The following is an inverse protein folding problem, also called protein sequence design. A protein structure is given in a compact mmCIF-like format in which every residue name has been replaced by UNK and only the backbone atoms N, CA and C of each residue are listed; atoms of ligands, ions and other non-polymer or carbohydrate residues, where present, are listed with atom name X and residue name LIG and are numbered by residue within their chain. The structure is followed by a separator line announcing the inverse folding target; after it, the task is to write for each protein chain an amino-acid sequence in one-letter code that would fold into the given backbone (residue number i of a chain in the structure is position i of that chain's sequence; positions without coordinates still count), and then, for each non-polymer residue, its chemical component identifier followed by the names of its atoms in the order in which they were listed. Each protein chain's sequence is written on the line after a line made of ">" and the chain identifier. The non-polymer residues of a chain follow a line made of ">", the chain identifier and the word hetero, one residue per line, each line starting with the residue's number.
data_IF_056360544309
#
_entry.id   IF_056360544309
#
_cell.length_a   1.000
_cell.length_b   1.000
_cell.length_c   1.000
_cell.angle_alpha   90.00
_cell.angle_beta   90.00
_cell.angle_gamma   90.00
#
_symmetry.space_group_name_H-M   'P 1'
#
loop_
_entity.id
_entity.type
_entity.pdbx_description
1 polymer ?
#
# COMPACT_ATOMS: atom_id res chain seq x y z
N UNK A 1 8.74 8.40 3.01
CA UNK A 1 9.53 6.97 3.35
C UNK A 1 10.68 7.36 4.40
N UNK A 2 10.40 6.83 5.22
CA UNK A 2 11.23 6.69 6.61
C UNK A 2 12.10 5.49 6.33
N UNK A 3 13.34 4.99 6.79
CA UNK A 3 14.13 4.28 7.32
C UNK A 3 14.92 3.91 8.36
N UNK A 4 14.72 3.13 8.47
CA UNK A 4 15.52 2.49 9.98
C UNK A 4 16.25 1.03 9.79
N UNK A 5 17.34 1.29 10.46
CA UNK A 5 18.42 -0.46 10.54
C UNK A 5 20.40 -0.36 10.76
N UNK A 6 20.64 -0.91 10.03
CA UNK A 6 21.97 -0.95 9.72
C UNK A 6 22.46 -2.14 8.44
N UNK A 7 23.78 -1.78 8.33
CA UNK A 7 24.54 -2.72 7.07
C UNK A 7 23.80 -3.82 6.86
N UNK A 8 23.07 -4.51 7.78
CA UNK A 8 23.03 -5.87 7.95
C UNK A 8 21.20 -5.82 7.29
N UNK A 9 20.09 -5.01 7.97
CA UNK A 9 18.73 -4.80 7.73
C UNK A 9 18.61 -3.46 8.04
N UNK A 10 17.60 -3.57 7.29
CA UNK A 10 16.42 -2.36 6.50
C UNK A 10 15.13 -2.66 6.86
N UNK A 11 14.59 -1.57 7.73
CA UNK A 11 13.27 -1.51 7.42
C UNK A 11 12.09 0.15 6.74
N UNK A 12 11.42 -0.09 6.05
CA UNK A 12 11.72 1.71 5.50
C UNK A 12 10.15 1.48 6.18
N UNK A 13 9.41 2.41 6.27
CA UNK A 13 8.02 2.60 6.55
C UNK A 13 7.68 4.00 5.49
N UNK A 14 6.23 3.54 4.73
CA UNK A 14 5.93 4.58 3.57
C UNK A 14 4.28 4.65 3.34
N UNK A 15 3.53 5.21 2.77
CA UNK A 15 2.52 5.32 2.21
C UNK A 15 2.65 5.89 0.77
N UNK A 16 3.03 4.52 0.02
CA UNK A 16 3.15 5.25 -1.50
C UNK A 16 2.38 5.99 -2.56
N UNK A 17 1.83 7.00 -2.79
CA UNK A 17 1.43 7.34 -3.85
C UNK A 17 0.68 6.50 -4.72
N UNK A 18 1.29 5.52 -5.21
CA UNK A 18 1.07 5.08 -6.50
C UNK A 18 0.20 3.93 -6.31
N UNK A 19 0.37 3.43 -4.80
CA UNK A 19 -0.46 2.13 -3.63
C UNK A 19 -1.86 2.58 -3.39
N UNK A 20 -1.97 4.16 -3.09
CA UNK A 20 -3.33 4.67 -3.03
C UNK A 20 -3.70 4.72 -3.82
N UNK A 21 -3.03 5.30 -5.22
CA UNK A 21 -3.87 5.58 -6.25
C UNK A 21 -4.45 3.92 -6.92
N UNK A 22 -4.04 3.33 -6.71
CA UNK A 22 -4.40 1.58 -7.18
C UNK A 22 -5.49 1.29 -6.60
N UNK A 23 -5.29 1.53 -5.18
CA UNK A 23 -6.48 1.15 -3.93
C UNK A 23 -7.71 1.89 -4.61
N UNK A 24 -7.49 3.07 -4.58
CA UNK A 24 -8.56 4.32 -4.67
C UNK A 24 -9.01 3.56 -6.31
N UNK A 25 -8.81 3.38 -6.64
CA UNK A 25 -9.36 3.14 -8.59
C UNK A 25 -9.39 1.93 -8.57
N UNK A 26 -9.41 0.57 -7.46
CA UNK A 26 -10.14 -0.67 -7.50
C UNK A 26 -11.26 -0.36 -6.61
N UNK A 27 -11.55 0.78 -5.40
CA UNK A 27 -12.73 0.42 -4.74
C UNK A 27 -13.84 1.60 -5.54
N UNK A 28 -13.30 2.68 -6.22
CA UNK A 28 -14.06 3.33 -7.19
C UNK A 28 -14.69 2.71 -8.18
N UNK A 29 -14.04 1.78 -8.55
CA UNK A 29 -14.48 0.71 -9.97
C UNK A 29 -15.43 -0.77 -9.33
N UNK A 30 -15.73 -0.64 -7.71
CA UNK A 30 -16.29 -1.63 -7.25
C UNK A 30 -15.95 -2.98 -7.25
N UNK A 31 -14.09 -3.17 -7.30
CA UNK A 31 -13.55 -4.20 -7.87
C UNK A 31 -12.91 -4.59 -6.43
N UNK A 32 -13.14 -4.26 -5.07
CA UNK A 32 -12.59 -4.40 -3.76
C UNK A 32 -12.99 -6.04 -3.69
N UNK A 33 -13.74 -6.84 -3.72
CA UNK A 33 -14.91 -7.88 -4.13
C UNK A 33 -14.10 -8.91 -4.73
N UNK A 34 -14.06 -8.42 -5.79
CA UNK A 34 -13.09 -9.31 -6.82
C UNK A 34 -11.23 -9.48 -6.69
N UNK A 35 -11.11 -8.81 -6.00
CA UNK A 35 -9.63 -8.43 -5.79
C UNK A 35 -9.43 -8.33 -4.10
N UNK A 36 -10.33 -9.15 -3.51
CA UNK A 36 -9.97 -9.00 -1.93
C UNK A 36 -9.03 -9.98 -1.50
N UNK A 37 -8.51 -11.01 -1.98
CA UNK A 37 -7.31 -12.19 -2.03
C UNK A 37 -6.01 -11.41 -1.54
N UNK A 38 -5.68 -9.93 -2.15
CA UNK A 38 -4.87 -9.44 -2.08
C UNK A 38 -4.62 -8.62 -0.54
N UNK A 39 -5.87 -7.42 -0.62
CA UNK A 39 -5.59 -6.32 0.26
C UNK A 39 -7.36 -5.86 0.76
N UNK A 40 -7.85 -5.46 2.00
CA UNK A 40 -9.03 -5.47 1.77
C UNK A 40 -9.50 -3.87 1.51
N UNK A 41 -10.70 -3.33 1.00
CA UNK A 41 -11.00 -2.29 0.68
C UNK A 41 -10.47 -0.86 1.80
N UNK A 42 -10.42 0.20 0.94
CA UNK A 42 -10.18 1.21 1.69
C UNK A 42 -11.05 1.91 2.87
N UNK A 43 -10.91 2.53 3.78
CA UNK A 43 -11.30 3.22 4.96
C UNK A 43 -10.58 4.88 4.64
N UNK A 44 -11.70 6.18 4.80
CA UNK A 44 -12.69 5.98 3.96
C UNK A 44 -12.87 5.37 2.37
N UNK A 45 -14.17 5.47 2.18
CA UNK A 45 -14.01 4.51 0.39
C UNK A 45 -14.23 6.33 0.27
N UNK A 46 -13.23 5.79 -1.09
CA UNK A 46 -13.51 7.33 -2.36
C UNK A 46 -14.68 7.66 -3.00
N UNK A 47 -14.58 8.63 -3.14
CA UNK A 47 -16.02 9.24 -3.72
C UNK A 47 -15.63 9.23 -5.27
N UNK A 48 -16.55 9.23 -6.44
CA UNK A 48 -16.97 9.82 -7.36
C UNK A 48 -17.04 11.43 -7.55
N UNK A 49 -16.21 12.28 -8.29
CA UNK A 49 -16.70 13.58 -8.70
C UNK A 49 -18.26 13.75 -8.80
N UNK A 50 -19.15 14.61 -8.22
CA UNK A 50 -20.58 14.67 -8.27
C UNK A 50 -21.03 15.07 -10.03
N UNK A 51 -20.13 15.68 -11.06
CA UNK A 51 -20.15 15.97 -12.27
C UNK A 51 -20.34 14.87 -13.37
N UNK A 52 -19.79 13.86 -12.58
CA UNK A 52 -19.72 12.33 -13.10
C UNK A 52 -20.22 11.61 -12.31
N UNK A 53 -21.59 11.44 -12.19
CA UNK A 53 -22.76 10.65 -11.10
C UNK A 53 -22.92 9.74 -11.77
N UNK A 54 -22.62 8.73 -11.65
CA UNK A 54 -22.79 7.28 -11.24
C UNK A 54 -22.06 6.71 -10.68
N UNK A 55 -22.18 5.33 -9.72
CA UNK A 55 -21.34 4.63 -9.40
C UNK A 55 -20.77 4.18 -10.92
N UNK A 56 -19.17 4.32 -10.46
CA UNK A 56 -18.38 4.31 -11.78
C UNK A 56 -18.96 3.93 -12.98
N UNK A 57 -19.51 4.38 -13.61
CA UNK A 57 -20.08 4.61 -14.95
C UNK A 57 -19.38 3.66 -16.17
N UNK A 58 -19.40 2.30 -15.87
CA UNK A 58 -18.35 1.13 -16.02
C UNK A 58 -18.95 0.66 -17.36
N UNK A 59 -20.26 1.08 -17.79
CA UNK A 59 -20.76 0.87 -19.33
C UNK A 59 -19.27 1.03 -20.49
N UNK A 60 -19.47 0.18 -21.25
CA UNK A 60 -18.47 -0.32 -22.10
C UNK A 60 -17.16 -0.76 -21.61
N UNK A 61 -16.98 -1.22 -20.70
CA UNK A 61 -15.70 -1.19 -19.93
C UNK A 61 -16.03 -3.02 -19.40
N UNK A 62 -14.97 -4.15 -19.86
CA UNK A 62 -14.99 -5.44 -19.55
C UNK A 62 -14.49 -5.50 -18.03
N UNK A 63 -15.22 -5.64 -17.38
CA UNK A 63 -15.15 -5.71 -15.73
C UNK A 63 -14.00 -6.54 -15.62
N UNK A 64 -14.12 -8.20 -16.34
CA UNK A 64 -13.06 -9.09 -15.83
C UNK A 64 -11.92 -8.87 -16.54
N UNK A 65 -11.82 -7.85 -17.48
CA UNK A 65 -10.11 -7.49 -18.19
C UNK A 65 -9.68 -5.94 -17.34
N UNK A 66 -10.35 -5.54 -16.72
CA UNK A 66 -10.27 -3.83 -16.07
C UNK A 66 -9.40 -5.63 -14.78
N UNK A 67 -9.92 -6.28 -13.97
CA UNK A 67 -9.67 -6.87 -12.82
C UNK A 67 -8.29 -7.30 -12.89
N UNK A 68 -7.96 -8.43 -13.88
CA UNK A 68 -6.83 -8.65 -14.79
C UNK A 68 -5.91 -7.44 -14.86
N UNK A 69 -6.20 -7.12 -15.68
CA UNK A 69 -5.49 -5.30 -15.53
C UNK A 69 -4.69 -4.76 -14.46
N UNK A 70 -6.12 -4.67 -13.18
CA UNK A 70 -5.52 -3.79 -12.23
C UNK A 70 -5.08 -4.85 -11.21
N UNK A 71 -4.58 -6.12 -11.03
CA UNK A 71 -3.87 -7.05 -10.70
C UNK A 71 -2.61 -7.36 -11.10
N UNK A 72 -2.60 -6.90 -12.30
CA UNK A 72 -1.14 -7.11 -13.09
C UNK A 72 -0.64 -5.57 -12.72
N UNK A 73 -0.85 -4.34 -12.29
CA UNK A 73 -0.43 -3.08 -12.42
C UNK A 73 -0.47 -3.43 -10.66
N UNK A 74 -1.59 -3.60 -10.20
CA UNK A 74 -0.81 -4.11 -7.96
C UNK A 74 0.56 -4.63 -8.21
N UNK A 75 0.56 -5.69 -8.99
CA UNK A 75 1.75 -6.61 -8.79
C UNK A 75 2.75 -6.00 -8.81
N UNK A 76 2.97 -5.15 -10.17
CA UNK A 76 4.02 -4.40 -10.39
C UNK A 76 4.46 -3.63 -9.27
N UNK A 77 3.41 -2.63 -8.52
CA UNK A 77 3.47 -1.48 -7.69
C UNK A 77 4.44 -2.48 -5.93
N UNK A 78 3.86 -3.48 -5.80
CA UNK A 78 4.07 -3.66 -5.28
C UNK A 78 5.47 -4.47 -4.98
N UNK A 79 6.24 -5.01 -6.02
CA UNK A 79 6.86 -5.69 -6.06
C UNK A 79 8.17 -4.86 -6.99
N UNK A 80 8.19 -3.80 -6.12
CA UNK A 80 8.97 -2.27 -6.66
C UNK A 80 10.69 -2.94 -6.95
N UNK A 81 11.33 -3.59 -6.31
CA UNK A 81 12.38 -4.01 -6.63
C UNK A 81 12.83 -5.01 -7.65
N UNK A 82 11.71 -5.76 -8.43
CA UNK A 82 12.02 -6.35 -9.44
C UNK A 82 11.39 -5.42 -10.50
N UNK A 83 11.40 -3.91 -10.71
CA UNK A 83 10.47 -3.25 -11.27
C UNK A 83 11.02 -1.80 -10.80
N UNK A 84 12.12 -1.37 -11.15
CA UNK A 84 12.88 -0.13 -10.33
C UNK A 84 12.01 1.07 -11.60
N UNK A 85 11.19 0.84 -12.48
CA UNK A 85 11.49 2.08 -13.64
C UNK A 85 9.94 1.90 -14.47
N UNK A 86 8.82 1.70 -12.99
CA UNK A 86 7.21 2.21 -13.91
C UNK A 86 7.15 3.50 -13.44
N UNK A 87 6.98 3.88 -14.90
CA UNK A 87 6.88 4.87 -15.51
C UNK A 87 5.38 5.60 -14.63
N UNK A 88 5.73 6.99 -14.34
CA UNK A 88 4.87 7.97 -13.09
C UNK A 88 3.54 8.17 -14.00
N UNK A 89 1.97 7.57 -13.62
CA UNK A 89 1.02 7.47 -14.55
C UNK A 89 0.81 8.75 -14.19
N UNK A 90 0.46 9.50 -15.96
CA UNK A 90 0.47 11.03 -16.13
C UNK A 90 -0.51 11.28 -16.56
N UNK A 91 -1.49 12.45 -16.43
CA UNK A 91 -2.84 12.70 -16.94
C UNK A 91 -2.01 13.64 -18.38
N UNK A 92 -2.85 13.77 -19.53
CA UNK A 92 -3.69 13.18 -19.59
C UNK A 92 -4.22 12.00 -20.56
N UNK A 93 -2.60 11.18 -20.97
CA UNK A 93 -2.85 10.05 -22.23
C UNK A 93 -2.86 9.35 -21.33
N UNK A 94 -2.12 8.44 -20.27
CA UNK A 94 -1.94 7.46 -19.21
C UNK A 94 -1.23 6.41 -20.07
N UNK A 95 -0.10 6.91 -20.77
CA UNK A 95 0.38 5.89 -22.18
C UNK A 95 1.32 4.51 -21.47
N UNK A 96 1.34 4.94 -20.12
CA UNK A 96 1.79 3.71 -19.51
C UNK A 96 0.86 2.65 -19.25
N UNK A 97 -0.56 2.28 -20.10
CA UNK A 97 -1.60 1.30 -19.46
C UNK A 97 -1.63 1.66 -21.63
N UNK A 98 -1.15 1.81 -22.56
CA UNK A 98 -1.30 1.49 -23.95
C UNK A 98 -1.93 -0.04 -23.96
N UNK A 99 -1.88 -0.61 -22.97
CA UNK A 99 -1.81 -2.35 -23.34
C UNK A 99 -2.48 -2.53 -22.49
N UNK A 100 -3.35 -2.02 -21.55
CA UNK A 100 -4.28 -2.21 -20.18
C UNK A 100 -5.28 -1.00 -20.68
N UNK A 101 -6.30 -1.44 -21.55
CA UNK A 101 -7.20 -0.43 -22.05
C UNK A 101 -8.05 -0.14 -21.01
N UNK A 102 -8.85 -1.32 -20.61
CA UNK A 102 -9.74 -1.15 -19.63
C UNK A 102 -9.06 -0.55 -18.04
N UNK A 103 -7.98 -0.62 -17.63
CA UNK A 103 -7.49 0.46 -16.63
C UNK A 103 -7.18 1.89 -17.21
N UNK A 104 -6.61 2.19 -18.39
CA UNK A 104 -6.71 3.32 -19.21
C UNK A 104 -7.58 4.36 -18.56
N UNK A 105 -9.40 3.18 -19.68
CA UNK A 105 -10.31 4.04 -19.46
C UNK A 105 -11.28 4.56 -18.10
N UNK A 106 -10.88 3.51 -17.26
CA UNK A 106 -10.68 3.93 -15.86
C UNK A 106 -10.19 4.88 -15.29
N UNK A 107 -8.96 4.97 -15.49
CA UNK A 107 -8.15 6.56 -15.32
C UNK A 107 -8.45 7.94 -16.08
N UNK A 108 -8.92 7.64 -17.02
CA UNK A 108 -9.81 8.42 -18.17
C UNK A 108 -11.44 9.54 -17.06
N UNK A 109 -11.91 8.10 -16.50
CA UNK A 109 -13.07 9.09 -16.23
C UNK A 109 -12.37 9.13 -14.27
N UNK A 110 -11.58 8.41 -13.71
CA UNK A 110 -11.94 8.39 -12.22
C UNK A 110 -10.64 8.70 -11.77
N UNK A 111 -9.44 9.35 -12.41
CA UNK A 111 -8.15 10.02 -12.28
C UNK A 111 -8.05 10.69 -11.01
N UNK A 112 -9.22 12.00 -11.14
CA UNK A 112 -9.58 13.11 -10.38
C UNK A 112 -9.56 12.96 -9.23
N UNK A 113 -10.89 11.71 -8.92
CA UNK A 113 -11.32 11.17 -7.63
C UNK A 113 -10.55 10.50 -6.99
N UNK A 114 -9.80 9.96 -7.55
CA UNK A 114 -9.11 8.94 -6.92
C UNK A 114 -7.36 9.73 -6.19
N UNK A 115 -6.82 10.88 -7.32
CA UNK A 115 -5.56 11.76 -6.80
C UNK A 115 -6.45 12.95 -5.74
N UNK A 116 -7.20 13.40 -5.68
CA UNK A 116 -7.74 13.77 -4.63
C UNK A 116 -7.99 12.89 -3.37
N UNK A 117 -8.68 11.52 -3.19
CA UNK A 117 -8.31 10.98 -1.95
C UNK A 117 -7.14 10.34 -1.64
N UNK A 118 -6.32 9.74 -2.76
CA UNK A 118 -4.73 9.74 -2.32
C UNK A 118 -3.56 10.84 -1.71
N UNK A 119 -3.93 11.81 -2.13
CA UNK A 119 -3.33 13.45 -1.45
C UNK A 119 -3.90 13.22 -0.32
N UNK A 120 -5.29 13.26 0.20
CA UNK A 120 -5.88 13.61 1.80
C UNK A 120 -5.09 12.30 2.22
N UNK A 121 -5.51 10.83 2.12
CA UNK A 121 -4.55 9.82 3.17
C UNK A 121 -3.03 9.87 3.47
N UNK A 122 -2.72 10.50 1.85
CA UNK A 122 -0.86 10.55 1.78
C UNK A 122 -1.20 11.74 3.24
N UNK A 123 -1.69 12.79 3.23
CA UNK A 123 -1.84 14.11 4.12
C UNK A 123 -1.92 13.44 5.72
N UNK A 124 -3.19 12.75 5.63
CA UNK A 124 -3.24 11.93 7.00
C UNK A 124 -2.22 11.10 7.84
N UNK A 125 -1.64 10.25 6.88
CA UNK A 125 -0.80 9.38 7.10
C UNK A 125 0.55 10.45 7.68
N UNK A 126 0.97 11.53 6.70
CA UNK A 126 2.26 12.57 7.07
C UNK A 126 1.47 12.88 8.23
N UNK A 127 0.75 13.51 8.65
CA UNK A 127 0.25 13.60 9.82
C UNK A 127 0.44 13.13 11.30
N UNK A 128 0.04 11.93 11.36
CA UNK A 128 -0.23 10.54 12.44
C UNK A 128 1.49 10.61 12.19
N UNK A 129 2.01 10.67 11.14
CA UNK A 129 3.58 10.82 11.49
C UNK A 129 4.46 11.40 12.19
N UNK A 130 3.91 13.02 11.88
CA UNK A 130 4.30 13.90 12.63
C UNK A 130 3.83 13.88 14.16
N UNK A 131 2.48 13.65 14.65
CA UNK A 131 1.77 13.63 15.66
C UNK A 131 2.30 12.28 16.85
N UNK A 132 2.54 11.45 16.11
CA UNK A 132 2.80 10.23 17.29
C UNK A 132 4.60 9.41 17.09
N UNK A 133 4.97 9.59 15.94
CA UNK A 133 6.28 9.11 15.30
C UNK A 133 6.24 8.24 14.33
N UNK A 134 6.85 7.19 13.37
CA UNK A 134 7.05 6.19 12.70
C UNK A 134 6.83 4.90 14.12
N UNK A 135 6.69 3.92 13.22
CA UNK A 135 6.64 2.96 14.22
C UNK A 135 7.79 1.96 13.73
N UNK A 136 8.63 2.58 13.14
CA UNK A 136 10.45 2.24 13.26
C UNK A 136 11.18 1.93 14.63
N UNK A 137 11.10 3.12 15.45
CA UNK A 137 11.75 2.88 16.80
C UNK A 137 11.45 1.35 17.31
N UNK A 138 10.31 1.30 16.99
CA UNK A 138 9.26 0.14 18.00
C UNK A 138 9.82 -1.27 17.31
N UNK A 139 10.37 -1.24 15.86
CA UNK A 139 10.70 -2.26 15.66
C UNK A 139 12.48 -2.45 15.53
N UNK A 140 12.81 -1.34 15.51
CA UNK A 140 14.48 -0.94 15.93
C UNK A 140 14.40 -2.14 17.57
N UNK A 141 13.78 -1.62 18.53
CA UNK A 141 14.10 -2.28 20.14
C UNK A 141 13.33 -3.93 19.67
N UNK A 142 12.49 -3.75 18.87
CA UNK A 142 12.37 -5.64 18.71
C UNK A 142 13.09 -6.48 18.18
N UNK A 143 13.82 -5.92 16.98
CA UNK A 143 15.27 -6.92 16.87
C UNK A 143 16.29 -6.56 17.23
N UNK A 144 16.79 -5.56 18.44
CA UNK A 144 17.80 -5.39 19.33
C UNK A 144 17.61 -6.61 20.51
N UNK A 145 16.28 -6.73 20.90
CA UNK A 145 16.15 -7.75 21.93
C UNK A 145 16.29 -8.94 21.69
N UNK A 146 15.70 -9.17 20.27
CA UNK A 146 16.22 -10.46 19.84
C UNK A 146 17.20 -10.54 19.58
N UNK A 147 18.03 -9.93 18.94
CA UNK A 147 19.54 -9.93 18.68
C UNK A 147 20.56 -10.53 20.40
N UNK A 148 19.87 -9.87 21.16
CA UNK A 148 20.55 -9.86 22.50
C UNK A 148 20.38 -11.67 23.51
N UNK A 149 18.68 -11.99 23.04
CA UNK A 149 18.31 -13.17 23.45
C UNK A 149 18.67 -14.27 22.79
N UNK A 150 19.76 -13.81 21.60
CA UNK A 150 19.78 -15.20 20.85
C UNK A 150 21.56 -14.81 20.38
N UNK A 151 21.89 -14.24 21.16
CA UNK A 151 23.30 -13.67 21.75
C UNK A 151 24.26 -13.62 19.89
N UNK A 152 23.46 -13.43 19.14
CA UNK A 152 24.04 -13.34 17.69
C UNK A 152 23.69 -12.01 16.97
N UNK A 153 24.15 -11.81 15.82
CA UNK A 153 23.47 -10.79 15.40
C UNK A 153 22.60 -11.21 13.72
N UNK A 154 21.63 -10.34 13.62
CA UNK A 154 20.85 -11.01 12.81
C UNK A 154 20.78 -11.19 11.40
N UNK A 155 20.78 -12.18 10.43
CA UNK A 155 21.20 -12.07 8.93
C UNK A 155 20.42 -10.96 8.07
N UNK A 156 20.99 -10.92 7.14
CA UNK A 156 20.82 -9.89 6.72
C UNK A 156 19.55 -9.55 5.72
N UNK A 157 18.40 -8.92 6.50
CA UNK A 157 17.21 -8.92 5.62
C UNK A 157 16.97 -7.23 5.39
N UNK A 158 15.69 -7.25 4.37
CA UNK A 158 14.83 -5.89 4.31
C UNK A 158 13.46 -6.02 4.03
N UNK A 159 12.92 -5.29 4.87
CA UNK A 159 11.22 -5.22 5.06
C UNK A 159 10.87 -3.95 4.74
N UNK A 160 10.04 -3.71 3.60
CA UNK A 160 9.09 -2.60 3.48
C UNK A 160 7.93 -2.51 4.03
N UNK A 161 7.62 -1.67 4.88
CA UNK A 161 6.42 -1.13 5.61
C UNK A 161 5.50 -0.60 4.62
N UNK A 162 4.31 -1.00 4.36
CA UNK A 162 3.53 -0.24 3.22
C UNK A 162 2.04 0.28 4.42
N UNK A 163 2.01 1.21 4.95
CA UNK A 163 0.96 1.67 5.61
C UNK A 163 -0.22 2.66 4.76
N UNK A 164 -1.39 1.87 4.79
CA UNK A 164 -2.32 2.16 4.24
C UNK A 164 -4.04 2.23 4.98
N UNK A 165 -4.56 3.25 4.52
CA UNK A 165 -6.40 3.19 5.16
C UNK A 165 -6.82 2.15 5.06
N UNK A 166 -6.68 0.98 5.71
CA UNK A 166 -7.62 0.13 5.41
C UNK A 166 -8.69 -0.19 6.19
N UNK A 167 -10.20 -0.87 5.93
CA UNK A 167 -11.26 -1.03 6.16
C UNK A 167 -10.98 -2.19 7.68
N UNK A 168 -10.41 -3.10 7.84
CA UNK A 168 -9.68 -4.05 8.54
C UNK A 168 -8.47 -3.89 9.03
N UNK A 169 -8.71 -4.09 10.71
CA UNK A 169 -7.54 -3.88 11.15
C UNK A 169 -6.88 -4.88 10.94
N UNK A 170 -5.51 -4.84 10.73
CA UNK A 170 -4.61 -5.97 10.93
C UNK A 170 -2.94 -5.01 9.68
N UNK A 171 -2.20 -6.59 9.10
CA UNK A 171 -1.26 -6.27 8.63
C UNK A 171 -1.37 -7.84 7.63
N UNK A 172 -0.67 -7.40 6.34
CA UNK A 172 -0.67 -8.56 5.18
C UNK A 172 0.95 -8.60 4.88
N UNK A 173 1.69 -9.90 4.92
CA UNK A 173 2.83 -10.52 4.47
C UNK A 173 1.98 -10.31 3.14
N UNK A 174 2.81 -9.39 1.50
CA UNK A 174 2.40 -9.57 0.58
C UNK A 174 3.47 -9.86 -0.76
N UNK A 175 4.91 -9.86 -0.27
CA UNK A 175 6.08 -10.45 -0.41
C UNK A 175 6.61 -10.61 0.80
N UNK A 176 7.96 -11.51 0.05
CA UNK A 176 9.19 -11.90 1.38
C UNK A 176 9.74 -10.57 1.82
N UNK A 177 9.49 -9.74 1.39
CA UNK A 177 9.80 -8.31 1.70
C UNK A 177 9.18 -7.51 1.99
N UNK A 178 7.51 -7.72 1.76
CA UNK A 178 7.19 -6.38 1.48
C UNK A 178 5.69 -6.46 2.50
N UNK A 179 5.40 -5.58 3.57
CA UNK A 179 4.32 -5.76 4.31
C UNK A 179 3.31 -4.73 4.52
N UNK A 180 1.97 -5.05 3.98
CA UNK A 180 1.16 -3.92 4.37
C UNK A 180 0.69 -3.88 5.85
N UNK A 181 0.16 -2.71 6.28
CA UNK A 181 -0.36 -2.66 7.38
C UNK A 181 -1.65 -1.68 7.50
N UNK A 182 -2.58 -1.70 8.04
CA UNK A 182 -3.68 -0.67 8.33
C UNK A 182 -3.19 0.32 9.12
N UNK A 183 -3.45 1.53 8.77
CA UNK A 183 -3.10 2.50 9.63
C UNK A 183 -3.52 2.30 11.22
N UNK A 184 -4.71 2.18 11.13
CA UNK A 184 -5.23 2.10 12.40
C UNK A 184 -4.18 0.98 13.50
N UNK A 185 -3.83 -0.34 12.90
CA UNK A 185 -2.99 -1.29 13.56
C UNK A 185 -1.30 -0.66 14.04
N UNK A 186 -0.94 0.47 12.85
CA UNK A 186 0.03 1.16 12.67
C UNK A 186 0.04 2.05 13.89
N UNK A 187 -1.22 3.07 14.23
CA UNK A 187 -1.71 4.00 15.26
C UNK A 187 -1.77 3.33 16.44
N UNK A 188 -1.73 1.92 16.55
CA UNK A 188 -1.67 1.24 18.10
C UNK A 188 -0.33 0.44 18.60
N UNK A 189 0.18 1.31 19.40
CA UNK A 189 2.06 0.87 19.15
C UNK A 189 2.12 -0.74 19.86
N UNK A 190 0.67 -0.78 21.06
CA UNK A 190 1.36 -2.23 21.83
C UNK A 190 0.57 -3.39 20.78
N UNK A 191 -0.65 -2.87 20.33
CA UNK A 191 -1.38 -3.76 19.44
C UNK A 191 -0.06 -4.23 18.18
N UNK A 192 0.64 -3.33 17.74
CA UNK A 192 1.40 -3.14 16.50
C UNK A 192 2.84 -4.07 16.64
N UNK A 193 3.39 -3.76 18.04
CA UNK A 193 4.26 -4.45 18.63
C UNK A 193 4.28 -5.49 18.66
N UNK A 194 3.10 -6.38 19.03
CA UNK A 194 2.80 -7.84 19.33
C UNK A 194 2.20 -8.60 18.04
N UNK A 195 2.12 -7.41 17.03
CA UNK A 195 2.03 -8.21 15.60
C UNK A 195 3.35 -8.25 14.83
N UNK A 196 3.93 -7.61 15.42
CA UNK A 196 5.18 -7.26 14.73
C UNK A 196 6.49 -8.69 14.89
N UNK A 197 6.37 -8.65 16.13
CA UNK A 197 7.18 -9.53 17.16
C UNK A 197 7.35 -10.95 16.76
N UNK A 198 6.05 -11.74 16.37
CA UNK A 198 6.68 -13.10 15.05
C UNK A 198 7.52 -12.91 14.12
N UNK A 199 7.18 -11.93 13.33
CA UNK A 199 8.26 -11.58 12.24
C UNK A 199 9.41 -11.43 12.46
N UNK A 200 9.58 -10.41 13.16
CA UNK A 200 11.22 -10.14 13.51
C UNK A 200 11.62 -11.32 13.72
N UNK A 201 11.03 -12.28 14.57
CA UNK A 201 11.43 -13.71 15.27
C UNK A 201 11.92 -14.64 14.07
N UNK A 202 11.12 -14.52 12.91
CA UNK A 202 11.45 -15.17 12.05
C UNK A 202 12.66 -14.71 11.00
N UNK A 203 12.77 -12.94 11.21
CA UNK A 203 13.75 -13.27 10.27
C UNK A 203 15.39 -13.02 10.71
N UNK A 204 15.58 -12.70 12.31
CA UNK A 204 16.06 -12.77 13.14
C UNK A 204 16.86 -14.01 13.99
#
# INVERSE_FOLDING_TARGET
>A
MLVEGTIRWQVTEDCPWDVLLALALRDLAGLAGECAETIPPVHPVPVPIAARRLPADLDGIDRVALAAQWRGWWAGIILRETRPFMSPVRPPHFEVFDRALELQELLHRQYDAAMRWSTDRHAEYERSVRQRGSSLPAIYRLVQRRQLQLRRQSNSFRVDLTVLPLSRYGGWVVAPDTIVVSSSLRDDPEAFQAWFEPIVEALV
#
